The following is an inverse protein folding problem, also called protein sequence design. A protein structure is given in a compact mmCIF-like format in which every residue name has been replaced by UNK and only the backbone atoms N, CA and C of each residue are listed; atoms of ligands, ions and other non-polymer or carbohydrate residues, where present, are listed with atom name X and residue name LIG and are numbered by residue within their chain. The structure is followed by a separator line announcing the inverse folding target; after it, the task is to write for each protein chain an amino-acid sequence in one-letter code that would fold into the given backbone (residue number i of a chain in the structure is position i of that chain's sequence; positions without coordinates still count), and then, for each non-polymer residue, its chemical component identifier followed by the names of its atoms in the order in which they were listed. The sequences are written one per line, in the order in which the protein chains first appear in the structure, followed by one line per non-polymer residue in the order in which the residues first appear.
data_IF_044811923755
#
_entry.id   IF_044811923755
#
_cell.length_a   1.000
_cell.length_b   1.000
_cell.length_c   1.000
_cell.angle_alpha   90.00
_cell.angle_beta   90.00
_cell.angle_gamma   90.00
#
_symmetry.space_group_name_H-M   'P 1'
#
loop_
_entity.id
_entity.type
_entity.pdbx_description
1 polymer ?
#
# COMPACT_ATOMS: atom_id res chain seq x y z
N UNK A 1 -65.76 -9.12 -30.40
CA UNK A 1 -64.91 -8.15 -31.36
C UNK A 1 -64.21 -7.19 -30.53
N UNK A 2 -63.05 -7.98 -30.29
CA UNK A 2 -61.76 -7.15 -29.46
C UNK A 2 -60.91 -6.50 -30.46
N UNK A 3 -61.05 -4.92 -29.80
CA UNK A 3 -60.46 -3.78 -30.34
C UNK A 3 -59.00 -3.72 -29.77
N UNK A 4 -57.73 -4.32 -30.61
CA UNK A 4 -56.33 -4.41 -30.41
C UNK A 4 -56.06 -2.99 -30.34
N UNK A 5 -55.78 -1.89 -29.17
CA UNK A 5 -55.29 -0.71 -29.39
C UNK A 5 -53.88 -1.16 -29.66
N UNK A 6 -53.80 -0.81 -31.06
CA UNK A 6 -52.12 -0.38 -32.03
C UNK A 6 -51.37 0.57 -30.97
N UNK A 7 -50.56 0.32 -30.11
CA UNK A 7 -49.46 0.92 -29.58
C UNK A 7 -48.28 1.90 -30.10
N UNK A 8 -48.81 2.87 -30.66
CA UNK A 8 -48.12 3.65 -31.25
C UNK A 8 -46.48 3.72 -30.57
N UNK A 9 -45.39 2.70 -31.64
CA UNK A 9 -44.06 3.22 -31.22
C UNK A 9 -43.84 4.46 -31.74
N UNK A 10 -43.82 5.13 -30.26
CA UNK A 10 -42.87 6.86 -30.08
C UNK A 10 -41.10 6.45 -30.87
N UNK A 11 -40.90 6.43 -31.88
CA UNK A 11 -39.30 6.22 -32.58
C UNK A 11 -38.80 7.59 -31.96
N UNK A 12 -37.65 7.87 -31.89
CA UNK A 12 -37.12 8.67 -32.07
C UNK A 12 -36.59 9.87 -32.99
N UNK A 13 -36.96 10.82 -32.93
CA UNK A 13 -36.40 11.63 -34.37
C UNK A 13 -35.15 12.19 -34.48
N UNK A 14 -34.54 12.19 -35.75
CA UNK A 14 -33.45 12.12 -36.54
C UNK A 14 -32.32 13.22 -35.17
N UNK A 15 -32.76 14.63 -34.50
CA UNK A 15 -32.53 15.45 -34.12
C UNK A 15 -31.88 14.87 -32.59
N UNK A 16 -33.34 14.34 -32.10
CA UNK A 16 -33.10 13.65 -31.02
C UNK A 16 -32.34 12.62 -31.06
N UNK A 17 -31.91 11.63 -31.61
CA UNK A 17 -30.85 11.30 -32.25
C UNK A 17 -29.24 11.35 -31.65
N UNK A 18 -29.38 13.13 -32.89
CA UNK A 18 -27.85 13.34 -32.44
C UNK A 18 -27.80 14.44 -31.37
N UNK A 19 -28.39 14.82 -30.76
CA UNK A 19 -28.52 16.12 -29.75
C UNK A 19 -28.14 14.57 -28.60
N UNK A 20 -28.38 13.86 -28.49
CA UNK A 20 -28.32 12.42 -27.29
C UNK A 20 -27.22 11.99 -27.53
N UNK A 21 -26.40 11.38 -28.48
CA UNK A 21 -24.98 11.19 -28.89
C UNK A 21 -24.16 12.09 -28.60
N UNK A 22 -24.41 13.70 -29.14
CA UNK A 22 -23.59 14.77 -28.34
C UNK A 22 -23.57 14.60 -27.12
N UNK A 23 -24.10 14.91 -26.57
CA UNK A 23 -24.62 14.88 -25.03
C UNK A 23 -23.80 13.40 -24.14
N UNK A 24 -23.69 12.31 -24.71
CA UNK A 24 -22.87 11.32 -24.30
C UNK A 24 -21.40 11.51 -24.29
N UNK A 25 -20.92 11.71 -25.66
CA UNK A 25 -19.95 12.40 -25.86
C UNK A 25 -19.11 13.11 -24.89
N UNK A 26 -20.19 14.22 -24.48
CA UNK A 26 -19.49 15.26 -23.79
C UNK A 26 -19.28 14.27 -21.89
N UNK A 27 -20.58 13.75 -21.84
CA UNK A 27 -20.62 13.38 -20.73
C UNK A 27 -19.26 12.57 -20.34
N UNK A 28 -18.77 11.70 -21.64
CA UNK A 28 -17.64 10.32 -21.72
C UNK A 28 -16.63 10.81 -21.21
N UNK A 29 -16.14 12.11 -21.79
CA UNK A 29 -14.62 12.70 -21.24
C UNK A 29 -14.80 13.00 -19.99
N UNK A 30 -15.75 13.58 -19.67
CA UNK A 30 -15.47 13.96 -18.21
C UNK A 30 -16.03 12.85 -16.99
N UNK A 31 -16.77 11.74 -17.17
CA UNK A 31 -16.61 10.90 -16.45
C UNK A 31 -16.32 9.36 -16.75
N UNK A 32 -15.70 8.89 -17.73
CA UNK A 32 -14.81 7.79 -17.94
C UNK A 32 -13.46 7.97 -17.49
N UNK A 33 -12.82 8.76 -17.43
CA UNK A 33 -11.35 9.08 -16.58
C UNK A 33 -11.68 9.04 -14.92
N UNK A 34 -12.75 9.17 -14.85
CA UNK A 34 -12.80 9.59 -13.02
C UNK A 34 -13.24 7.62 -12.44
N UNK A 35 -14.21 7.70 -12.98
CA UNK A 35 -14.47 5.97 -13.03
C UNK A 35 -13.49 4.78 -13.05
N UNK A 36 -12.73 5.36 -13.92
CA UNK A 36 -10.76 4.31 -14.15
C UNK A 36 -10.02 4.24 -12.65
N UNK A 37 -9.74 6.03 -12.30
CA UNK A 37 -9.20 6.41 -11.86
C UNK A 37 -9.49 5.93 -9.71
N UNK A 38 -10.49 5.85 -9.37
CA UNK A 38 -11.42 5.78 -8.10
C UNK A 38 -10.33 4.71 -7.28
N UNK A 39 -10.36 3.40 -7.73
CA UNK A 39 -9.27 2.35 -7.09
C UNK A 39 -7.74 2.09 -6.93
N UNK A 40 -7.23 2.83 -7.84
CA UNK A 40 -5.70 2.89 -8.33
C UNK A 40 -4.80 3.61 -7.45
N UNK A 41 -5.09 3.13 -5.94
CA UNK A 41 -3.92 3.39 -4.89
C UNK A 41 -2.31 3.06 -5.33
N UNK A 42 -1.56 3.71 -6.07
CA UNK A 42 -0.84 3.83 -6.53
C UNK A 42 0.76 2.62 -5.56
N UNK A 43 1.26 2.09 -6.51
CA UNK A 43 1.99 1.09 -5.91
C UNK A 43 3.73 1.73 -5.31
N UNK A 44 4.02 2.73 -6.30
CA UNK A 44 4.46 3.64 -6.06
C UNK A 44 4.49 4.57 -4.59
N UNK A 45 3.49 5.21 -4.92
CA UNK A 45 3.23 6.08 -3.31
C UNK A 45 3.33 5.12 -2.03
N UNK A 46 3.03 4.06 -1.73
CA UNK A 46 3.14 2.76 -0.78
C UNK A 46 4.39 2.71 -0.51
N UNK A 47 5.36 2.40 -1.67
CA UNK A 47 6.45 2.15 -1.81
C UNK A 47 7.55 3.30 -0.94
N UNK A 48 7.14 4.44 -1.39
CA UNK A 48 7.85 5.67 -1.16
C UNK A 48 7.44 5.97 0.26
N UNK A 49 5.96 6.66 0.86
CA UNK A 49 5.70 6.29 1.75
C UNK A 49 6.40 4.75 3.10
N UNK A 50 6.24 3.69 2.58
CA UNK A 50 6.94 2.56 3.56
C UNK A 50 8.56 2.71 3.46
N UNK A 51 9.53 2.85 2.33
CA UNK A 51 10.70 3.40 2.29
C UNK A 51 10.85 4.73 3.37
N UNK A 52 10.38 4.91 3.20
CA UNK A 52 10.36 6.75 4.31
C UNK A 52 10.00 6.20 6.06
N UNK A 53 9.42 5.52 6.17
CA UNK A 53 8.65 4.74 7.26
C UNK A 53 10.51 4.17 7.99
N UNK A 54 11.32 3.48 6.86
CA UNK A 54 12.12 2.04 7.29
C UNK A 54 13.19 3.03 8.01
N UNK A 55 13.45 3.98 6.77
CA UNK A 55 14.08 5.15 6.81
C UNK A 55 13.99 5.78 8.14
N UNK A 56 12.96 6.38 8.96
CA UNK A 56 12.66 7.03 10.02
C UNK A 56 13.26 5.87 11.01
N UNK A 57 12.50 4.60 10.98
CA UNK A 57 12.84 3.93 11.99
C UNK A 57 14.36 3.30 12.15
N UNK A 58 14.72 3.08 11.14
CA UNK A 58 16.64 2.99 11.48
C UNK A 58 17.49 4.30 12.06
N UNK A 59 16.46 5.19 11.25
CA UNK A 59 17.19 6.57 12.06
C UNK A 59 16.84 6.74 13.68
N UNK A 60 15.89 6.50 14.19
CA UNK A 60 15.51 5.99 15.71
C UNK A 60 16.54 4.61 15.96
N UNK A 61 16.52 4.22 15.56
CA UNK A 61 17.23 2.57 16.24
C UNK A 61 18.91 2.64 16.18
N UNK A 62 19.66 3.82 15.36
CA UNK A 62 20.82 4.49 15.30
C UNK A 62 20.76 5.88 16.44
N UNK A 63 19.62 6.60 16.73
CA UNK A 63 19.85 7.67 17.88
C UNK A 63 19.91 6.95 19.18
N UNK A 64 18.96 5.73 19.12
CA UNK A 64 18.85 5.48 20.73
C UNK A 64 18.87 4.14 20.94
N UNK A 65 20.34 3.50 20.77
CA UNK A 65 20.73 2.54 21.01
C UNK A 65 20.51 1.72 22.50
N UNK A 66 20.24 2.19 23.47
CA UNK A 66 19.07 1.40 24.20
C UNK A 66 17.80 1.14 24.12
N UNK A 67 17.18 1.22 23.14
CA UNK A 67 16.27 1.18 22.76
C UNK A 67 16.04 -0.10 21.47
N UNK A 68 15.30 -0.87 21.19
CA UNK A 68 15.15 -1.75 20.26
C UNK A 68 13.57 -1.42 19.66
N UNK A 69 13.55 -0.88 17.88
CA UNK A 69 12.39 -0.76 16.72
C UNK A 69 12.17 -1.86 16.41
N UNK A 70 10.43 -2.08 16.14
CA UNK A 70 9.89 -3.34 15.36
C UNK A 70 9.23 -2.70 14.59
N UNK A 71 8.77 -2.82 13.29
CA UNK A 71 7.98 -2.47 12.53
C UNK A 71 7.04 -4.14 12.60
N UNK A 72 5.86 -4.10 12.68
CA UNK A 72 5.41 -5.29 12.65
C UNK A 72 4.14 -5.19 10.85
N UNK A 73 4.46 -5.89 10.36
CA UNK A 73 3.38 -6.04 9.27
C UNK A 73 2.38 -6.73 9.10
N UNK A 74 1.25 -6.13 8.66
CA UNK A 74 -0.14 -7.16 8.18
C UNK A 74 -0.34 -7.19 7.06
N UNK A 75 -1.56 -7.84 6.61
CA UNK A 75 -2.12 -7.42 5.13
C UNK A 75 -3.00 -6.35 4.81
N UNK A 76 -3.11 -5.87 6.53
CA UNK A 76 -4.09 -4.44 6.34
C UNK A 76 -3.71 -3.01 6.45
N UNK A 77 -1.78 -3.28 7.64
CA UNK A 77 -1.32 -1.96 7.75
C UNK A 77 -0.30 -2.31 8.72
N UNK A 78 0.63 -1.13 8.81
CA UNK A 78 1.94 -1.52 10.03
C UNK A 78 1.24 -0.93 10.74
N UNK A 79 2.45 -1.63 11.61
CA UNK A 79 2.44 -0.72 13.31
C UNK A 79 3.63 -0.58 13.54
N UNK A 80 4.35 0.43 14.40
CA UNK A 80 5.95 0.34 14.74
C UNK A 80 5.67 0.69 16.48
N UNK A 81 6.37 -0.11 16.97
CA UNK A 81 6.33 -0.67 18.37
C UNK A 81 8.15 -0.51 18.80
N UNK A 82 8.32 -0.16 20.18
CA UNK A 82 9.62 0.28 21.00
C UNK A 82 9.69 -1.12 22.02
N UNK A 83 11.12 -1.32 21.78
CA UNK A 83 11.26 -2.35 23.36
C UNK A 83 12.48 -1.79 24.07
N UNK A 84 12.81 -2.47 25.54
CA UNK A 84 13.90 -2.59 26.35
C UNK A 84 14.85 -2.76 25.73
N UNK A 85 15.20 -4.24 25.40
CA UNK A 85 16.03 -5.10 25.21
C UNK A 85 16.15 -5.56 23.32
N UNK A 86 16.71 -6.19 22.96
CA UNK A 86 17.03 -6.98 22.14
C UNK A 86 18.50 -7.87 22.33
N UNK A 87 17.97 -9.05 21.36
CA UNK A 87 18.74 -10.05 21.55
C UNK A 87 19.34 -10.18 19.82
N UNK A 88 19.90 -11.69 19.32
CA UNK A 88 20.39 -11.57 18.26
C UNK A 88 19.75 -11.79 17.01
N UNK A 89 17.98 -11.88 17.74
CA UNK A 89 17.10 -12.27 16.40
C UNK A 89 16.21 -11.01 16.27
N UNK A 90 16.49 -10.02 17.37
CA UNK A 90 15.60 -8.98 17.20
C UNK A 90 15.67 -8.13 18.49
N UNK A 91 13.99 -7.73 18.32
CA UNK A 91 13.74 -7.04 19.91
C UNK A 91 12.52 -7.77 20.72
N UNK A 92 13.12 -8.06 21.83
CA UNK A 92 12.72 -9.15 22.66
C UNK A 92 12.01 -8.55 24.11
N UNK A 93 11.05 -8.93 25.29
CA UNK A 93 10.10 -8.82 25.87
C UNK A 93 8.95 -7.85 25.56
N UNK A 94 8.35 -7.58 26.89
CA UNK A 94 7.14 -6.54 26.44
C UNK A 94 7.36 -5.16 25.75
N UNK A 95 6.77 -4.67 24.65
CA UNK A 95 6.65 -3.47 24.15
C UNK A 95 6.50 -2.33 25.29
N UNK A 96 7.09 -1.20 25.01
CA UNK A 96 7.16 0.17 25.92
C UNK A 96 6.14 0.97 26.16
N UNK A 97 5.14 1.07 26.68
CA UNK A 97 4.10 2.58 26.61
C UNK A 97 4.84 3.42 25.92
N UNK A 98 4.45 4.11 24.98
CA UNK A 98 3.06 3.92 24.58
C UNK A 98 2.96 2.89 23.59
N UNK A 99 2.36 1.71 23.52
CA UNK A 99 2.00 0.41 21.94
C UNK A 99 0.51 0.64 21.42
N UNK A 100 0.95 0.52 20.19
CA UNK A 100 2.11 0.73 19.23
C UNK A 100 2.20 2.14 19.86
N UNK A 101 3.38 3.08 19.08
CA UNK A 101 3.97 4.07 19.14
C UNK A 101 3.19 4.79 18.08
N UNK A 102 2.62 4.03 16.95
CA UNK A 102 1.72 4.74 15.72
C UNK A 102 0.99 3.60 14.81
N UNK A 103 -0.08 3.47 14.58
CA UNK A 103 -0.42 2.56 13.58
C UNK A 103 -0.87 3.11 12.23
N UNK A 104 -0.21 2.60 10.38
CA UNK A 104 -0.49 3.10 9.60
C UNK A 104 -1.75 2.05 8.88
N UNK A 105 -2.52 2.42 8.34
CA UNK A 105 -3.76 1.66 8.00
C UNK A 105 -3.33 1.30 6.32
N UNK A 106 -2.87 0.43 5.02
CA UNK A 106 -3.23 0.52 3.89
C UNK A 106 -4.41 1.11 3.03
N UNK A 107 -4.71 1.84 2.69
CA UNK A 107 -5.43 2.23 1.40
C UNK A 107 -5.30 1.54 0.26
N UNK A 108 -6.67 1.20 -0.83
CA UNK A 108 -6.90 0.53 -1.81
C UNK A 108 -6.97 -1.08 -1.96
N UNK A 109 -6.99 -2.05 -0.85
CA UNK A 109 -6.61 -2.99 -1.01
C UNK A 109 -5.13 -3.50 -1.23
N UNK A 110 -4.10 -2.01 -1.07
CA UNK A 110 -2.98 -3.04 -1.02
C UNK A 110 -2.55 -3.42 0.25
N UNK A 111 -0.88 -4.50 -0.16
CA UNK A 111 -0.51 -5.18 0.68
C UNK A 111 1.05 -5.34 0.58
N UNK A 112 1.68 -5.54 1.66
CA UNK A 112 3.16 -5.51 1.53
C UNK A 112 3.04 -7.09 1.78
N UNK A 113 4.43 -7.92 1.17
CA UNK A 113 4.40 -9.26 1.03
C UNK A 113 6.06 -9.17 1.76
N UNK A 114 6.78 -10.51 2.22
CA UNK A 114 8.01 -10.58 1.87
C UNK A 114 8.68 -11.43 0.60
N UNK A 115 9.39 -10.67 0.20
CA UNK A 115 10.24 -11.31 -1.55
C UNK A 115 10.50 -12.74 -1.14
N UNK A 116 11.10 -13.18 -0.14
CA UNK A 116 11.45 -14.22 0.11
C UNK A 116 10.28 -15.57 0.28
N UNK A 117 9.71 -15.33 1.05
CA UNK A 117 8.14 -16.31 1.45
C UNK A 117 6.71 -16.12 1.17
N UNK A 118 6.59 -14.74 0.17
CA UNK A 118 5.25 -14.31 0.06
C UNK A 118 4.79 -13.81 1.23
N UNK A 119 5.11 -13.79 2.67
CA UNK A 119 4.27 -13.43 3.97
C UNK A 119 3.80 -12.22 3.55
N UNK A 120 2.38 -11.93 4.12
CA UNK A 120 1.75 -10.84 4.50
C UNK A 120 1.72 -10.41 5.91
N UNK A 121 2.46 -11.02 6.78
CA UNK A 121 2.49 -10.46 8.13
C UNK A 121 3.85 -11.12 8.49
N UNK A 122 5.06 -9.92 8.70
CA UNK A 122 6.13 -10.06 9.00
C UNK A 122 6.94 -8.79 10.15
N UNK A 123 7.82 -9.36 10.52
CA UNK A 123 8.35 -8.54 11.77
C UNK A 123 9.81 -7.60 11.46
N UNK A 124 9.79 -6.51 10.83
CA UNK A 124 11.24 -5.62 10.51
C UNK A 124 11.62 -5.43 11.69
N UNK A 125 13.08 -5.41 12.52
CA UNK A 125 13.33 -5.21 13.24
C UNK A 125 15.08 -4.22 12.72
N UNK A 126 15.66 -3.44 13.67
CA UNK A 126 16.88 -2.77 13.31
C UNK A 126 17.79 -2.73 14.58
N UNK A 127 19.14 -3.53 14.27
CA UNK A 127 20.24 -3.65 14.83
C UNK A 127 20.86 -1.66 15.48
N UNK A 128 21.86 -2.04 16.36
CA UNK A 128 22.00 -0.92 16.48
C UNK A 128 23.38 -0.43 15.27
N UNK A 129 23.58 -0.85 14.77
CA UNK A 129 24.17 -0.91 13.50
C UNK A 129 22.98 -0.37 12.38
N UNK A 130 21.93 0.58 12.26
CA UNK A 130 21.05 0.06 11.16
C UNK A 130 20.48 -0.83 10.10
N UNK A 131 21.35 -1.75 10.71
CA UNK A 131 20.84 -3.21 9.72
C UNK A 131 19.49 -3.96 10.33
N UNK A 132 18.46 -4.24 9.21
CA UNK A 132 17.29 -4.88 9.44
C UNK A 132 17.64 -6.11 9.64
N UNK A 133 17.00 -7.01 10.39
CA UNK A 133 16.73 -8.30 10.59
C UNK A 133 16.39 -9.28 9.63
N UNK A 134 15.77 -8.89 8.19
CA UNK A 134 15.78 -9.48 7.37
C UNK A 134 17.20 -9.63 6.79
N UNK A 135 17.72 -11.28 6.60
CA UNK A 135 18.49 -11.68 5.89
C UNK A 135 17.91 -11.26 4.04
N UNK A 136 17.90 -10.25 3.42
CA UNK A 136 17.91 -9.98 2.24
C UNK A 136 19.33 -9.13 1.85
N UNK A 137 19.06 -9.41 0.06
CA UNK A 137 20.79 -8.50 -0.70
C UNK A 137 20.06 -7.86 -1.87
N UNK A 138 19.54 -7.22 -2.26
CA UNK A 138 18.24 -6.57 -3.05
C UNK A 138 17.08 -7.02 -2.79
N UNK A 139 16.28 -7.23 -3.63
CA UNK A 139 14.67 -7.57 -3.67
C UNK A 139 13.77 -8.24 -2.58
N UNK A 140 13.76 -7.26 -1.51
CA UNK A 140 13.54 -7.60 0.07
C UNK A 140 12.01 -7.84 0.34
N UNK A 141 11.06 -6.44 -0.10
CA UNK A 141 9.65 -6.38 0.07
C UNK A 141 8.87 -6.25 -1.17
N UNK A 142 7.87 -6.67 -1.50
CA UNK A 142 7.14 -6.55 -2.75
C UNK A 142 5.89 -5.63 -2.10
N UNK A 143 5.34 -4.46 -3.02
CA UNK A 143 4.47 -3.95 -2.44
C UNK A 143 3.63 -4.00 -3.58
N UNK A 144 2.49 -4.49 -2.99
CA UNK A 144 1.36 -5.14 -4.22
C UNK A 144 0.28 -4.25 -4.17
N UNK A 145 -0.13 -3.68 -4.61
CA UNK A 145 -1.22 -2.85 -4.88
C UNK A 145 -1.88 -2.88 -6.96
N UNK A 146 -2.15 -2.07 -7.56
CA UNK A 146 -2.62 -2.12 -9.27
C UNK A 146 -1.25 -2.35 -9.54
N UNK A 147 0.02 -2.38 -9.55
CA UNK A 147 1.40 -2.45 -9.77
C UNK A 147 1.77 -3.63 -8.77
N UNK A 148 2.84 -4.28 -8.82
CA UNK A 148 3.91 -4.74 -8.38
C UNK A 148 5.11 -4.16 -8.48
N UNK A 149 5.92 -3.37 -7.31
CA UNK A 149 6.62 -3.00 -7.35
C UNK A 149 7.30 -3.32 -6.27
N UNK A 150 9.24 -3.61 -5.86
CA UNK A 150 10.20 -3.91 -5.08
C UNK A 150 10.43 -2.34 -3.94
N UNK A 151 10.60 -2.74 -2.75
CA UNK A 151 11.24 -2.07 -1.89
C UNK A 151 12.83 -3.39 -2.29
N UNK A 152 14.27 -1.87 -2.52
CA UNK A 152 15.32 -3.26 -2.33
C UNK A 152 16.09 -2.53 -1.06
N UNK A 153 16.87 -4.13 -0.32
CA UNK A 153 17.58 -3.24 0.94
C UNK A 153 18.87 -4.04 1.39
N UNK A 154 19.89 -3.45 1.14
CA UNK A 154 21.12 -4.49 0.98
C UNK A 154 21.58 -4.86 2.59
N UNK A 155 22.52 -6.16 2.78
CA UNK A 155 23.24 -6.80 3.77
C UNK A 155 23.30 -5.93 4.76
N UNK A 156 23.59 -4.25 4.48
CA UNK A 156 24.50 -3.37 5.19
C UNK A 156 22.96 -2.08 5.64
N UNK A 157 21.87 -2.69 4.95
CA UNK A 157 20.37 -1.90 5.65
C UNK A 157 20.66 -0.78 4.87
N UNK A 158 21.44 -0.63 3.76
CA UNK A 158 20.89 0.61 2.73
C UNK A 158 19.61 0.22 2.25
N UNK A 159 18.61 1.17 2.17
CA UNK A 159 17.06 1.04 1.66
C UNK A 159 16.92 1.65 0.09
N UNK A 160 16.90 1.48 -0.63
CA UNK A 160 16.70 2.02 -1.94
C UNK A 160 15.26 1.20 -2.93
N UNK A 161 14.88 2.14 -4.23
CA UNK A 161 13.69 1.18 -5.23
C UNK A 161 15.03 1.67 -6.25
N UNK A 162 14.32 0.21 -7.00
CA UNK A 162 14.77 0.10 -8.36
C UNK A 162 13.15 0.10 -9.33
#
# INVERSE_FOLDING_TARGET
MAKFSMAKQAGFTLVELVTTVILIGILSVTVLPRLFTQSSYSAFSLRNEFMAELRQVQQRALNNTDRCYRIAVSSVGYQVSQFATRDNTGCTGAPLSPEPLYTQAFKGGATLALSSSNASSFNIDFDINGRPSLACNGHCIKVIANDIVSINISSEGYIYAN
#
